data_IF_875753570766
#
_entry.id   IF_875753570766
#
_cell.length_a   1.000
_cell.length_b   1.000
_cell.length_c   1.000
_cell.angle_alpha   90.00
_cell.angle_beta   90.00
_cell.angle_gamma   90.00
#
_symmetry.space_group_name_H-M   'P 1'
#
loop_
_entity.id
_entity.type
_entity.pdbx_description
1 polymer ?
#
# COMPACT_ATOMS: atom_id res chain seq x y z
N UNK A 1 0.07 18.69 18.51
CA UNK A 1 -0.76 16.98 18.17
C UNK A 1 0.85 16.64 17.96
N UNK A 2 0.89 15.66 18.50
CA UNK A 2 2.08 14.87 18.27
C UNK A 2 1.56 14.13 17.30
N UNK A 3 3.26 13.55 16.53
CA UNK A 3 3.18 12.73 15.09
C UNK A 3 2.71 11.22 15.46
N UNK A 4 2.79 10.69 16.69
CA UNK A 4 2.35 9.79 17.53
C UNK A 4 0.79 9.31 17.54
N UNK A 5 0.01 10.07 17.38
CA UNK A 5 -1.34 10.78 17.51
C UNK A 5 -1.91 10.62 16.21
N UNK A 6 -1.10 11.16 15.27
CA UNK A 6 -1.19 11.12 14.44
C UNK A 6 -1.86 9.76 13.07
N UNK A 7 -0.16 8.81 13.83
CA UNK A 7 -0.32 7.59 13.08
C UNK A 7 -1.07 6.83 13.78
N UNK A 8 -1.42 7.04 15.03
CA UNK A 8 -2.46 5.79 15.49
C UNK A 8 -3.90 6.21 15.32
N UNK A 9 -4.40 7.47 14.68
CA UNK A 9 -5.54 7.80 13.67
C UNK A 9 -5.77 7.07 12.51
N UNK A 10 -4.51 7.42 12.01
CA UNK A 10 -4.70 6.81 10.34
C UNK A 10 -4.59 5.12 10.08
N UNK A 11 -3.80 4.43 11.10
CA UNK A 11 -3.92 3.21 11.31
C UNK A 11 -5.39 2.89 12.45
N UNK A 12 -6.04 3.31 12.91
CA UNK A 12 -7.41 2.66 13.62
C UNK A 12 -8.28 3.21 12.12
N UNK A 13 -8.26 4.41 11.16
CA UNK A 13 -8.84 4.72 10.15
C UNK A 13 -8.37 3.29 9.67
N UNK A 14 -7.84 3.03 9.09
CA UNK A 14 -7.30 1.80 8.23
C UNK A 14 -8.24 0.08 8.93
N UNK A 15 -8.11 0.25 9.85
CA UNK A 15 -8.94 -0.79 10.71
C UNK A 15 -9.97 -1.08 10.93
N UNK A 16 -10.77 -0.12 10.33
CA UNK A 16 -12.31 -0.47 10.52
C UNK A 16 -12.94 -0.31 9.23
N UNK A 17 -14.23 -1.04 8.68
CA UNK A 17 -14.98 -1.30 7.65
C UNK A 17 -15.60 0.11 7.30
N UNK A 18 -14.51 1.12 7.39
CA UNK A 18 -15.20 2.58 7.33
C UNK A 18 -14.18 2.95 5.30
N UNK A 19 -14.17 2.49 5.03
CA UNK A 19 -13.92 2.65 3.44
C UNK A 19 -14.95 3.57 2.23
N UNK A 20 -16.28 2.86 3.38
CA UNK A 20 -17.83 3.67 3.50
C UNK A 20 -17.88 5.22 3.93
N UNK A 21 -17.02 5.30 4.72
CA UNK A 21 -16.53 6.57 5.41
C UNK A 21 -15.70 7.72 5.04
N UNK A 22 -14.59 7.12 4.38
CA UNK A 22 -14.03 7.66 3.26
C UNK A 22 -14.95 7.98 1.91
N UNK A 23 -15.67 7.72 1.57
CA UNK A 23 -16.58 8.22 0.75
C UNK A 23 -17.04 9.60 0.99
N UNK A 24 -18.09 10.03 2.58
CA UNK A 24 -18.00 10.99 2.70
C UNK A 24 -17.39 12.45 3.34
N UNK A 25 -15.96 12.15 2.49
CA UNK A 25 -14.65 13.16 2.65
C UNK A 25 -14.43 13.12 1.14
N UNK A 26 -15.25 12.88 0.08
CA UNK A 26 -15.41 13.14 -1.67
C UNK A 26 -14.76 13.91 -2.08
N UNK A 27 -14.42 15.40 -1.78
CA UNK A 27 -14.01 16.46 -2.29
C UNK A 27 -12.56 16.75 -2.63
N UNK A 28 -11.56 15.88 -2.13
CA UNK A 28 -10.22 16.31 -2.31
C UNK A 28 -9.23 14.82 -2.45
N UNK A 29 -9.66 13.47 -2.51
CA UNK A 29 -8.63 12.49 -2.62
C UNK A 29 -8.15 12.62 -4.17
N UNK A 30 -7.28 12.97 -4.55
CA UNK A 30 -6.21 13.47 -5.87
C UNK A 30 -5.40 11.72 -5.83
N UNK A 31 -4.79 11.37 -7.15
CA UNK A 31 -4.16 10.13 -7.02
C UNK A 31 -2.78 10.35 -6.06
N UNK A 32 -1.99 11.21 -6.94
CA UNK A 32 -0.71 11.91 -5.77
C UNK A 32 -0.85 11.69 -4.29
N UNK A 33 -1.81 12.33 -3.69
CA UNK A 33 -2.48 11.68 -2.35
C UNK A 33 -2.20 10.09 -2.18
N UNK A 34 -2.91 9.47 -2.51
CA UNK A 34 -2.93 7.74 -2.82
C UNK A 34 -1.78 7.80 -2.45
N UNK A 35 -0.83 7.74 -3.92
CA UNK A 35 0.42 7.35 -3.99
C UNK A 35 1.44 7.59 -2.78
N UNK A 36 1.03 8.92 -1.96
CA UNK A 36 2.28 9.09 -1.04
C UNK A 36 1.38 8.10 0.85
N UNK A 37 0.36 8.23 0.21
CA UNK A 37 -0.16 7.06 1.38
C UNK A 37 0.73 5.38 1.48
N UNK A 38 0.07 5.59 -0.14
CA UNK A 38 0.73 4.10 -0.28
C UNK A 38 2.49 3.88 0.21
N UNK A 39 3.39 5.08 -0.67
CA UNK A 39 4.64 5.04 -0.13
C UNK A 39 5.12 5.24 1.82
N UNK A 40 4.34 5.46 2.80
CA UNK A 40 4.33 5.53 4.01
C UNK A 40 3.46 4.19 4.20
N UNK A 41 2.93 3.47 3.66
CA UNK A 41 2.58 2.38 4.11
C UNK A 41 3.78 1.52 3.78
N UNK A 42 4.32 1.48 2.48
CA UNK A 42 4.90 0.23 1.98
C UNK A 42 6.34 0.95 3.15
N UNK A 43 7.01 2.11 3.15
CA UNK A 43 7.93 2.32 4.31
C UNK A 43 7.75 1.57 5.76
N UNK A 44 6.21 1.27 6.08
CA UNK A 44 6.14 0.95 7.85
C UNK A 44 5.92 -0.52 7.41
N UNK A 45 5.63 -1.14 6.06
CA UNK A 45 5.38 -2.46 5.87
C UNK A 45 6.75 -3.43 5.93
N UNK A 46 7.83 -2.25 4.87
CA UNK A 46 9.82 -2.62 5.31
C UNK A 46 10.24 -2.35 6.62
N UNK A 47 10.25 -1.83 7.53
CA UNK A 47 10.23 -1.83 8.59
C UNK A 47 9.88 -2.87 9.20
N UNK A 48 8.07 -3.59 9.55
CA UNK A 48 7.98 -4.42 9.66
C UNK A 48 8.64 -5.77 9.93
N UNK A 49 8.68 -6.06 8.50
CA UNK A 49 9.47 -6.73 8.11
C UNK A 49 11.11 -6.84 7.89
N UNK A 50 11.66 -5.75 8.67
CA UNK A 50 13.26 -5.79 8.81
C UNK A 50 13.31 -6.34 10.19
N UNK A 51 12.28 -5.98 10.80
CA UNK A 51 11.93 -6.56 12.60
C UNK A 51 12.01 -7.97 12.66
N UNK A 52 11.35 -8.67 11.71
CA UNK A 52 11.22 -9.62 11.58
C UNK A 52 12.29 -10.22 11.10
N UNK A 53 13.16 -9.89 10.00
CA UNK A 53 14.14 -10.23 9.73
C UNK A 53 15.20 -10.48 10.86
N UNK A 54 15.46 -9.35 11.87
CA UNK A 54 15.86 -9.05 13.03
C UNK A 54 15.75 -10.57 14.52
N UNK A 55 14.43 -11.06 14.21
CA UNK A 55 14.46 -12.00 14.95
C UNK A 55 14.62 -13.37 14.43
N UNK A 56 14.64 -13.29 12.90
CA UNK A 56 15.23 -14.40 12.42
C UNK A 56 16.43 -14.46 11.15
N UNK A 57 17.22 -13.68 11.23
CA UNK A 57 17.80 -13.32 10.23
C UNK A 57 18.77 -14.79 8.84
N UNK A 58 18.23 -16.06 9.37
CA UNK A 58 18.05 -16.88 8.83
C UNK A 58 16.98 -16.74 7.67
N UNK A 59 15.84 -16.52 8.03
CA UNK A 59 14.92 -17.02 6.98
C UNK A 59 13.92 -18.38 6.91
N UNK A 60 14.67 -19.33 7.81
CA UNK A 60 14.25 -20.60 7.89
C UNK A 60 12.92 -21.01 8.31
N UNK A 61 12.79 -20.44 9.34
CA UNK A 61 11.47 -19.95 10.41
C UNK A 61 11.67 -21.99 11.06
N UNK A 62 12.56 -22.33 11.51
CA UNK A 62 12.57 -22.89 12.45
C UNK A 62 12.35 -23.06 13.43
N UNK A 63 11.61 -23.91 13.91
CA UNK A 63 11.01 -23.46 15.55
C UNK A 63 10.16 -21.98 15.68
N UNK A 64 9.44 -21.78 15.66
CA UNK A 64 9.55 -20.12 15.50
C UNK A 64 8.64 -19.55 17.06
N UNK A 65 8.98 -19.16 17.61
CA UNK A 65 9.03 -17.97 18.76
C UNK A 65 7.87 -17.82 18.82
N UNK A 66 7.03 -17.64 20.16
CA UNK A 66 5.88 -16.92 20.09
C UNK A 66 6.18 -15.57 19.69
N UNK A 67 7.12 -14.55 20.14
CA UNK A 67 7.70 -13.45 19.46
C UNK A 67 7.78 -13.30 17.82
N UNK A 68 8.48 -14.70 17.36
CA UNK A 68 8.50 -14.13 16.03
C UNK A 68 7.30 -14.69 15.20
N UNK A 69 6.21 -15.07 15.59
CA UNK A 69 4.66 -15.53 15.12
C UNK A 69 4.18 -14.38 15.21
N UNK A 70 4.20 -13.61 16.37
CA UNK A 70 3.41 -12.12 16.70
C UNK A 70 4.02 -11.14 16.05
N UNK A 71 5.24 -10.91 15.51
CA UNK A 71 5.85 -10.16 14.36
C UNK A 71 5.53 -10.85 13.19
N UNK A 72 5.42 -11.95 12.64
CA UNK A 72 4.99 -12.46 11.47
C UNK A 72 3.52 -11.81 11.22
N UNK A 73 2.76 -12.19 12.09
CA UNK A 73 1.50 -11.52 12.16
C UNK A 73 1.19 -9.61 11.70
N UNK A 74 1.84 -8.96 12.66
CA UNK A 74 2.15 -7.77 11.96
C UNK A 74 2.54 -7.14 10.64
N UNK A 75 3.40 -8.28 9.95
CA UNK A 75 3.91 -8.28 8.78
C UNK A 75 2.97 -8.35 7.89
N UNK A 76 2.13 -9.08 7.95
CA UNK A 76 1.03 -9.86 7.00
C UNK A 76 -0.16 -8.32 7.09
N UNK A 77 -0.51 -7.71 8.76
CA UNK A 77 -1.20 -6.60 8.74
C UNK A 77 -0.58 -5.39 7.92
N UNK A 78 0.64 -5.14 8.14
CA UNK A 78 1.22 -3.59 7.39
C UNK A 78 0.92 -4.08 5.73
N UNK A 79 1.08 -5.32 4.95
CA UNK A 79 1.39 -5.86 3.93
C UNK A 79 -0.32 -5.74 3.32
N UNK A 80 -1.04 -5.78 4.35
CA UNK A 80 -2.68 -5.97 3.26
C UNK A 80 -2.87 -4.26 3.52
N UNK A 81 -2.68 -3.73 4.38
CA UNK A 81 -2.53 -2.03 3.89
C UNK A 81 -2.06 -1.70 3.23
N UNK A 82 -0.65 -2.07 2.29
CA UNK A 82 -0.30 -1.74 0.92
C UNK A 82 -1.02 -2.17 -0.31
N UNK A 83 -1.80 -3.58 0.23
CA UNK A 83 -2.07 -3.88 -0.50
C UNK A 83 -3.61 -3.35 -1.19
N UNK A 84 -4.48 -2.81 0.09
CA UNK A 84 -5.36 -1.70 0.06
C UNK A 84 -5.18 -0.35 -0.44
N UNK A 85 -4.21 0.04 -0.40
CA UNK A 85 -3.90 1.41 -0.95
C UNK A 85 -3.47 1.08 -2.52
N UNK A 86 -3.03 0.25 -2.59
CA UNK A 86 -2.71 0.00 -4.75
C UNK A 86 -3.98 -0.21 -4.89
N UNK A 87 -4.97 -0.98 -4.41
CA UNK A 87 -6.56 -1.37 -4.75
C UNK A 87 -7.11 0.36 -4.82
N UNK A 88 -6.90 0.80 -4.21
CA UNK A 88 -7.37 2.35 -3.89
C UNK A 88 -6.97 3.34 -5.30
N UNK A 89 -5.05 2.87 -5.50
CA UNK A 89 -4.87 3.75 -6.45
C UNK A 89 -5.57 3.51 -7.95
N UNK A 90 -5.75 2.00 -7.84
CA UNK A 90 -6.12 1.44 -8.94
C UNK A 90 -7.63 1.85 -9.78
N UNK A 91 -8.67 2.00 -8.60
CA UNK A 91 -9.90 2.03 -8.24
C UNK A 91 -10.38 3.91 -8.62
N UNK A 92 -8.85 4.71 -8.94
CA UNK A 92 -8.93 5.50 -8.78
C UNK A 92 -9.27 6.39 -10.31
N UNK A 93 -10.54 6.91 -10.22
CA UNK A 93 -10.88 7.61 -12.18
C UNK A 93 -9.63 8.49 -12.38
N UNK A 94 -9.21 8.06 -13.48
CA UNK A 94 -8.19 8.74 -14.25
C UNK A 94 -9.50 9.82 -15.04
N UNK A 95 -9.04 11.40 -14.99
CA UNK A 95 -9.95 12.15 -15.57
C UNK A 95 -9.03 13.34 -16.07
N UNK A 96 -7.83 13.48 -16.04
CA UNK A 96 -6.91 14.11 -16.63
C UNK A 96 -5.69 13.25 -17.30
N UNK A 97 -4.99 14.53 -18.24
CA UNK A 97 -3.49 13.74 -19.02
C UNK A 97 -2.79 13.53 -17.77
N UNK A 98 -3.20 14.57 -16.49
CA UNK A 98 -1.74 14.51 -15.34
C UNK A 98 -1.99 13.43 -14.85
N UNK A 99 -2.64 13.05 -14.44
CA UNK A 99 -3.47 11.28 -13.52
C UNK A 99 -3.21 10.05 -14.62
N UNK A 100 -3.09 10.32 -15.67
CA UNK A 100 -2.48 9.42 -16.67
C UNK A 100 -0.99 9.10 -16.56
N UNK A 101 -0.46 10.48 -16.45
CA UNK A 101 1.24 10.55 -16.70
C UNK A 101 1.38 10.30 -15.03
N UNK A 102 0.65 10.43 -13.94
CA UNK A 102 1.23 10.57 -12.86
C UNK A 102 1.41 8.83 -12.20
N UNK A 103 0.13 8.35 -12.73
CA UNK A 103 -0.25 6.55 -12.51
C UNK A 103 0.94 6.22 -13.36
N UNK A 104 0.66 6.46 -14.78
CA UNK A 104 2.19 5.54 -15.66
C UNK A 104 3.86 5.89 -14.99
N UNK A 105 4.05 6.73 -14.61
CA UNK A 105 5.55 6.85 -13.93
C UNK A 105 5.47 6.66 -12.72
N UNK A 106 4.66 6.42 -11.62
CA UNK A 106 4.37 5.26 -10.44
C UNK A 106 4.58 3.47 -11.02
N UNK A 107 3.37 3.50 -11.39
CA UNK A 107 3.62 1.73 -11.62
C UNK A 107 5.12 1.41 -12.27
N UNK A 108 5.84 2.61 -13.33
CA UNK A 108 6.58 2.48 -14.24
C UNK A 108 8.36 2.03 -13.11
N UNK A 109 8.14 3.05 -11.63
CA UNK A 109 9.01 3.22 -10.80
C UNK A 109 8.68 1.75 -9.56
N UNK A 110 7.48 1.61 -9.68
CA UNK A 110 7.39 0.42 -8.66
C UNK A 110 7.82 -0.77 -9.27
N UNK A 111 7.72 -0.99 -10.67
CA UNK A 111 7.50 -2.31 -11.21
C UNK A 111 9.46 -2.04 -11.43
N UNK A 112 10.18 -1.07 -11.27
CA UNK A 112 11.95 -0.86 -11.57
C UNK A 112 11.95 -1.27 -10.37
N UNK A 113 11.87 -0.51 -9.01
CA UNK A 113 12.12 -0.80 -7.82
C UNK A 113 11.95 -1.90 -6.68
N UNK A 114 10.96 -2.87 -7.01
CA UNK A 114 10.00 -4.02 -6.58
C UNK A 114 9.28 -3.55 -5.19
N UNK A 115 8.94 -2.33 -4.77
CA UNK A 115 8.14 -1.87 -4.36
C UNK A 115 6.91 -1.54 -3.97
N UNK A 116 6.17 -2.84 -5.00
CA UNK A 116 4.45 -2.94 -4.59
C UNK A 116 4.40 -4.31 -4.43
N UNK A 117 3.25 -4.82 -4.32
CA UNK A 117 2.98 -6.03 -4.28
C UNK A 117 1.78 -6.37 -5.77
N UNK A 118 1.60 -5.17 -6.45
CA UNK A 118 0.73 -5.51 -7.44
C UNK A 118 1.24 -5.99 -8.33
N UNK A 119 2.11 -6.19 -8.95
CA UNK A 119 2.84 -7.29 -9.42
C UNK A 119 2.87 -9.08 -9.09
N UNK A 120 2.22 -9.23 -8.24
CA UNK A 120 2.62 -10.10 -7.92
C UNK A 120 1.06 -11.08 -8.77
N UNK A 121 0.01 -10.40 -8.71
CA UNK A 121 -1.32 -10.15 -10.15
C UNK A 121 -1.20 -9.93 -11.21
N UNK A 122 -0.79 -10.72 -11.99
CA UNK A 122 -0.67 -10.23 -13.33
C UNK A 122 -2.42 -9.92 -14.05
N UNK A 123 -3.25 -9.69 -13.20
CA UNK A 123 -4.45 -9.42 -13.84
C UNK A 123 -4.74 -7.54 -13.50
N UNK A 124 -3.86 -7.51 -12.45
CA UNK A 124 -3.97 -6.43 -11.94
C UNK A 124 -3.37 -4.99 -12.84
N UNK A 125 -2.07 -5.75 -13.21
CA UNK A 125 -1.04 -5.11 -14.17
C UNK A 125 -1.93 -4.67 -15.48
N UNK A 126 -2.49 -5.69 -16.12
CA UNK A 126 -3.48 -6.03 -17.29
C UNK A 126 -4.16 -4.94 -17.20
N UNK A 127 -5.06 -4.83 -15.94
CA UNK A 127 -6.20 -3.41 -16.19
C UNK A 127 -5.92 -2.13 -15.95
N UNK A 128 -4.61 -1.80 -14.91
CA UNK A 128 -3.71 -1.17 -15.30
C UNK A 128 -3.52 -0.26 -16.51
N UNK A 129 -2.93 -1.40 -17.03
CA UNK A 129 -2.62 -0.89 -18.73
C UNK A 129 -3.33 -0.51 -19.43
N UNK A 130 -4.75 -1.06 -19.18
CA UNK A 130 -6.22 -1.23 -20.13
C UNK A 130 -6.80 0.11 -19.32
N UNK A 131 -6.72 0.48 -18.11
CA UNK A 131 -7.43 2.01 -17.79
C UNK A 131 -6.58 2.92 -18.61
N UNK A 132 -5.07 2.92 -18.65
CA UNK A 132 -4.16 3.86 -19.19
C UNK A 132 -4.36 4.06 -20.65
N UNK A 133 -4.93 3.07 -21.28
CA UNK A 133 -4.28 3.12 -22.95
C UNK A 133 -6.25 3.08 -22.87
N UNK A 134 -6.98 3.61 -22.37
CA UNK A 134 -8.47 3.83 -22.46
C UNK A 134 -8.62 5.51 -22.70
N UNK A 135 -7.93 6.34 -21.55
CA UNK A 135 -7.73 7.61 -21.29
C UNK A 135 -7.13 8.30 -22.62
N UNK A 136 -6.01 7.92 -22.39
CA UNK A 136 -5.15 8.41 -23.48
C UNK A 136 -5.80 8.56 -25.25
#
# INVERSE_FOLDING_TARGET
>A
MNRRTFIKAAVIAASTPTVTAFADTADHVTLSRLIELHTLAYEADSAEWGKLFDLDPSGFRLDPSPEYLAQEARCQDAKTVVERMEAAIFAYQLSTLDDVLTLTRWVHARLSDCRAYFYCDESAVHAIFTQIARTA
#
